data_IF_473731231344
#
_entry.id   IF_473731231344
#
_cell.length_a   1.000
_cell.length_b   1.000
_cell.length_c   1.000
_cell.angle_alpha   90.00
_cell.angle_beta   90.00
_cell.angle_gamma   90.00
#
_symmetry.space_group_name_H-M   'P 1'
#
loop_
_entity.id
_entity.type
_entity.pdbx_description
1 polymer ?
#
# COMPACT_ATOMS: atom_id res chain seq x y z
N UNK A 1 35.93 -0.93 -17.22
CA UNK A 1 35.51 -1.90 -16.36
C UNK A 1 34.30 -2.45 -15.63
N UNK A 2 33.28 -3.10 -15.66
CA UNK A 2 31.99 -3.10 -15.45
C UNK A 2 32.26 -3.99 -14.60
N UNK A 3 32.11 -3.91 -12.83
CA UNK A 3 32.02 -4.63 -11.81
C UNK A 3 30.92 -5.36 -11.46
N UNK A 4 30.77 -6.71 -11.61
CA UNK A 4 29.57 -7.05 -11.25
C UNK A 4 28.90 -6.95 -9.63
N UNK A 5 29.90 -6.46 -8.90
CA UNK A 5 29.73 -5.95 -7.39
C UNK A 5 28.59 -4.75 -7.72
N UNK A 6 28.48 -4.56 -8.31
CA UNK A 6 27.59 -3.01 -8.68
C UNK A 6 26.15 -3.66 -8.72
N UNK A 7 25.85 -4.49 -9.38
CA UNK A 7 24.50 -5.15 -9.31
C UNK A 7 24.34 -5.81 -8.24
N UNK A 8 24.93 -6.06 -7.08
CA UNK A 8 24.23 -7.04 -6.21
C UNK A 8 24.81 -5.85 -4.94
N UNK A 9 25.42 -4.08 -4.83
CA UNK A 9 25.78 -3.38 -4.28
C UNK A 9 25.49 -2.18 -5.19
N UNK A 10 24.43 -1.78 -5.61
CA UNK A 10 24.51 -0.29 -6.46
C UNK A 10 25.01 0.42 -5.63
N UNK A 11 25.97 1.43 -5.59
CA UNK A 11 26.18 2.70 -4.99
C UNK A 11 25.26 3.80 -5.18
N UNK A 12 24.60 4.28 -3.90
CA UNK A 12 23.27 4.68 -4.17
C UNK A 12 23.88 6.14 -4.22
N UNK A 13 23.90 6.30 -5.67
CA UNK A 13 23.24 7.64 -6.12
C UNK A 13 22.20 8.08 -5.84
N UNK A 14 22.00 9.33 -4.82
CA UNK A 14 20.61 9.87 -4.23
C UNK A 14 20.07 10.76 -5.57
N UNK A 15 19.39 9.41 -6.51
CA UNK A 15 18.56 10.02 -7.56
C UNK A 15 17.83 11.24 -6.40
N UNK A 16 17.29 12.03 -7.03
CA UNK A 16 16.86 13.60 -6.21
C UNK A 16 15.29 12.76 -6.22
N UNK A 17 14.68 13.39 -4.89
CA UNK A 17 13.86 12.71 -4.25
C UNK A 17 12.55 12.99 -4.92
N UNK A 18 12.40 13.62 -5.68
CA UNK A 18 11.38 14.39 -6.61
C UNK A 18 10.62 13.02 -7.81
N UNK A 19 11.79 12.25 -8.17
CA UNK A 19 11.28 11.08 -8.77
C UNK A 19 10.11 10.13 -8.22
N UNK A 20 10.35 10.15 -6.82
CA UNK A 20 9.79 8.97 -6.07
C UNK A 20 8.11 9.07 -5.78
N UNK A 21 8.38 10.68 -5.24
CA UNK A 21 6.90 11.49 -4.60
C UNK A 21 5.61 10.83 -5.48
N UNK A 22 5.83 11.22 -6.57
CA UNK A 22 4.35 10.52 -7.08
C UNK A 22 4.22 9.24 -7.02
N UNK A 23 4.69 8.29 -7.29
CA UNK A 23 5.01 7.00 -7.31
C UNK A 23 4.33 6.76 -5.60
N UNK A 24 4.98 7.20 -4.24
CA UNK A 24 4.15 7.37 -3.11
C UNK A 24 3.15 7.63 -2.89
N UNK A 25 2.44 8.59 -3.42
CA UNK A 25 1.44 9.25 -3.12
C UNK A 25 0.43 7.91 -3.59
N UNK A 26 0.58 7.61 -5.45
CA UNK A 26 -0.42 6.61 -5.79
C UNK A 26 -0.33 5.26 -4.75
N UNK A 27 0.68 4.66 -4.28
CA UNK A 27 0.52 3.74 -4.02
C UNK A 27 0.13 3.60 -2.77
N UNK A 28 0.20 4.86 -2.10
CA UNK A 28 -0.68 5.26 -0.37
C UNK A 28 -2.27 5.81 -0.69
N UNK A 29 -2.78 5.78 -2.18
CA UNK A 29 -4.37 5.89 -2.01
C UNK A 29 -4.19 4.88 -2.84
N UNK A 30 -3.58 3.83 -3.49
CA UNK A 30 -3.85 2.38 -3.34
C UNK A 30 -4.35 1.66 -2.44
N UNK A 31 -3.15 1.59 -1.51
CA UNK A 31 -3.41 1.05 -0.48
C UNK A 31 -4.31 0.96 0.50
N UNK A 32 -5.04 2.64 0.73
CA UNK A 32 -6.11 2.92 1.45
C UNK A 32 -7.33 2.38 0.76
N UNK A 33 -7.77 2.63 -0.37
CA UNK A 33 -8.59 2.70 -1.24
C UNK A 33 -9.19 0.99 -1.43
N UNK A 34 -8.06 0.35 -1.53
CA UNK A 34 -8.08 -1.40 -1.45
C UNK A 34 -8.06 -1.98 -0.31
N UNK A 35 -7.33 -1.29 0.78
CA UNK A 35 -7.24 -1.83 2.42
C UNK A 35 -8.64 -1.56 2.67
N UNK A 36 -9.52 -0.07 2.31
CA UNK A 36 -10.88 0.62 2.94
C UNK A 36 -12.18 -0.78 2.08
N UNK A 37 -11.46 -1.06 1.06
CA UNK A 37 -12.71 -1.75 -0.05
C UNK A 37 -12.58 -2.98 0.68
N UNK A 38 -11.75 -3.86 0.82
CA UNK A 38 -11.62 -4.81 1.69
C UNK A 38 -11.77 -4.96 3.11
N UNK A 39 -11.79 -4.17 4.10
CA UNK A 39 -12.48 -4.16 5.46
C UNK A 39 -13.71 -3.99 5.65
N UNK A 40 -14.14 -3.04 4.82
CA UNK A 40 -15.89 -2.82 5.07
C UNK A 40 -16.51 -4.18 4.30
N UNK A 41 -15.86 -5.17 3.71
CA UNK A 41 -16.40 -6.68 3.13
C UNK A 41 -17.43 -6.33 2.01
N UNK A 42 -17.57 -5.13 1.41
CA UNK A 42 -17.81 -5.25 -0.05
C UNK A 42 -17.68 -6.07 -1.11
N UNK A 43 -16.37 -6.96 -0.88
CA UNK A 43 -15.75 -8.03 -1.40
C UNK A 43 -16.35 -9.24 -1.06
N UNK A 44 -16.96 -9.35 -0.29
CA UNK A 44 -17.39 -10.89 0.70
C UNK A 44 -19.06 -10.78 0.57
N UNK A 45 -19.62 -9.68 -0.59
CA UNK A 45 -20.85 -9.91 -0.95
C UNK A 45 -21.51 -11.06 -1.18
N UNK A 46 -22.35 -11.57 -0.47
CA UNK A 46 -23.72 -12.89 -1.04
C UNK A 46 -23.78 -12.50 -2.21
N UNK A 47 -23.85 -13.17 -2.70
CA UNK A 47 -25.13 -13.25 -4.33
C UNK A 47 -26.52 -13.64 -3.69
N UNK A 48 -27.59 -12.52 -4.09
CA UNK A 48 -28.67 -12.99 -3.77
C UNK A 48 -29.02 -14.37 -5.01
N UNK A 49 -28.50 -15.29 -5.63
CA UNK A 49 -29.19 -16.18 -5.75
C UNK A 49 -28.38 -17.16 -5.22
N UNK A 50 -27.26 -17.01 -4.50
CA UNK A 50 -26.57 -18.26 -3.95
C UNK A 50 -27.38 -18.53 -2.18
N UNK A 51 -27.69 -19.85 -2.54
CA UNK A 51 -28.00 -19.82 -0.69
C UNK A 51 -26.88 -19.63 0.09
N UNK A 52 -27.29 -19.52 1.66
CA UNK A 52 -26.56 -19.22 2.71
C UNK A 52 -25.55 -20.27 3.33
N UNK A 53 -26.00 -21.29 2.58
CA UNK A 53 -25.51 -22.70 3.44
C UNK A 53 -24.21 -22.58 2.59
N UNK A 54 -23.97 -22.71 1.24
CA UNK A 54 -23.60 -22.80 0.00
C UNK A 54 -22.08 -21.66 0.00
N UNK A 55 -22.62 -20.42 0.47
CA UNK A 55 -21.85 -19.13 0.44
C UNK A 55 -21.06 -19.52 1.75
N UNK A 56 -21.74 -19.96 2.72
CA UNK A 56 -20.41 -20.14 4.05
C UNK A 56 -19.55 -21.33 4.01
N UNK A 57 -20.03 -22.55 3.38
CA UNK A 57 -19.00 -23.71 2.84
C UNK A 57 -17.95 -22.86 1.96
N UNK A 58 -18.29 -22.25 0.56
CA UNK A 58 -17.10 -21.42 -0.17
C UNK A 58 -16.62 -20.39 0.79
N UNK A 59 -16.82 -19.64 1.49
CA UNK A 59 -16.13 -18.69 2.11
C UNK A 59 -16.65 -18.69 3.41
N UNK A 60 -15.35 -19.70 4.17
CA UNK A 60 -15.33 -20.02 5.63
C UNK A 60 -14.91 -18.62 6.52
N UNK A 61 -15.99 -19.00 7.17
CA UNK A 61 -15.78 -17.40 8.56
C UNK A 61 -14.67 -16.71 8.57
N UNK A 62 -13.16 -17.77 9.02
CA UNK A 62 -11.95 -17.83 9.00
C UNK A 62 -10.91 -16.70 8.07
N UNK A 63 -11.91 -17.02 6.69
CA UNK A 63 -10.91 -16.86 5.75
C UNK A 63 -11.57 -15.09 5.05
N UNK A 64 -12.94 -14.97 5.66
CA UNK A 64 -13.38 -13.76 5.52
C UNK A 64 -12.96 -12.73 6.23
N UNK A 65 -12.52 -12.96 7.79
CA UNK A 65 -11.67 -12.46 8.65
C UNK A 65 -10.56 -12.32 8.18
N UNK A 66 -9.74 -13.18 7.52
CA UNK A 66 -8.43 -12.58 6.80
C UNK A 66 -8.69 -11.90 5.50
N UNK A 67 -9.31 -11.69 5.15
CA UNK A 67 -9.70 -10.76 3.84
C UNK A 67 -9.52 -9.32 4.68
N UNK A 68 -10.68 -9.12 5.82
CA UNK A 68 -10.98 -7.89 6.31
C UNK A 68 -9.56 -7.65 6.76
N UNK A 69 -9.01 -8.52 7.85
CA UNK A 69 -7.90 -8.14 8.54
C UNK A 69 -6.65 -7.51 7.54
N UNK A 70 -6.31 -8.42 6.28
CA UNK A 70 -5.81 -7.86 5.31
C UNK A 70 -6.06 -6.29 5.20
N UNK A 71 -7.11 -6.10 4.51
CA UNK A 71 -7.80 -4.86 4.45
C UNK A 71 -7.28 -3.73 5.45
N UNK A 72 -7.60 -4.15 6.71
CA UNK A 72 -6.61 -3.43 7.94
C UNK A 72 -5.60 -3.06 7.72
N UNK A 73 -4.86 -4.15 7.82
CA UNK A 73 -3.27 -3.55 7.66
C UNK A 73 -2.88 -2.97 6.15
N UNK A 74 -3.77 -3.27 4.99
CA UNK A 74 -3.35 -1.65 3.84
C UNK A 74 -3.26 -1.00 4.30
N UNK A 75 -5.00 -0.38 5.33
CA UNK A 75 -4.97 0.93 5.67
C UNK A 75 -4.40 1.17 6.45
N UNK A 76 -3.71 0.43 7.42
CA UNK A 76 -2.41 1.01 8.61
C UNK A 76 -1.44 1.22 8.00
N UNK A 77 -1.26 -0.22 7.38
CA UNK A 77 0.03 0.48 6.09
C UNK A 77 0.14 1.86 5.20
N UNK A 78 -0.84 2.10 4.54
CA UNK A 78 -1.02 3.23 3.51
C UNK A 78 -1.03 4.22 4.10
N UNK A 79 -1.72 4.15 5.72
CA UNK A 79 -1.40 5.56 6.62
C UNK A 79 0.03 5.78 6.72
N UNK A 80 0.70 4.88 7.41
CA UNK A 80 2.52 5.33 8.02
C UNK A 80 3.16 5.00 6.89
N UNK A 81 2.92 5.05 5.42
CA UNK A 81 3.54 5.37 4.04
C UNK A 81 3.07 6.79 3.91
N UNK A 82 1.76 7.14 3.80
CA UNK A 82 1.79 8.64 3.77
C UNK A 82 2.34 9.71 4.77
N UNK A 83 2.33 9.52 6.17
CA UNK A 83 2.97 10.66 6.94
C UNK A 83 4.63 9.95 6.22
N UNK A 84 5.93 8.68 5.93
CA UNK A 84 6.63 9.02 5.73
C UNK A 84 6.99 9.65 4.67
N UNK A 85 6.29 9.22 3.56
CA UNK A 85 6.36 10.73 2.57
C UNK A 85 5.96 12.15 2.67
N UNK A 86 5.14 12.48 3.46
CA UNK A 86 4.85 13.95 3.93
C UNK A 86 6.13 14.44 4.53
N UNK A 87 6.61 13.71 5.31
CA UNK A 87 7.89 14.12 5.99
C UNK A 87 9.39 14.16 5.36
N UNK A 88 9.39 12.98 4.57
CA UNK A 88 10.29 13.53 3.18
C UNK A 88 10.13 14.67 2.59
N UNK A 89 8.95 15.22 1.81
CA UNK A 89 8.64 16.37 0.96
C UNK A 89 8.78 17.71 1.78
N UNK A 90 8.40 17.89 3.15
CA UNK A 90 8.51 18.63 4.17
C UNK A 90 9.75 19.21 3.81
N UNK A 91 11.15 18.19 4.65
CA UNK A 91 12.30 18.23 4.07
C UNK A 91 12.91 19.13 2.82
N UNK A 92 12.28 18.52 1.53
CA UNK A 92 12.59 18.54 0.73
C UNK A 92 12.14 19.94 0.31
N UNK A 93 11.09 20.25 0.70
CA UNK A 93 10.81 22.03 0.38
C UNK A 93 11.73 22.94 1.00
N UNK A 94 12.45 22.47 2.25
CA UNK A 94 12.88 23.41 3.03
C UNK A 94 14.30 23.60 2.84
N UNK A 95 15.09 22.73 2.08
CA UNK A 95 16.21 22.14 1.17
C UNK A 95 16.17 23.29 0.28
N UNK A 96 15.09 23.71 -0.97
CA UNK A 96 14.91 23.98 -1.74
C UNK A 96 14.87 26.10 -1.24
N UNK A 97 14.41 26.47 -0.29
CA UNK A 97 13.85 27.58 0.11
C UNK A 97 15.51 28.08 0.85
N UNK A 98 16.35 27.25 1.11
CA UNK A 98 17.90 27.79 1.88
C UNK A 98 19.09 27.98 0.49
N UNK A 99 18.50 27.68 -0.49
CA UNK A 99 19.59 27.51 -1.75
C UNK A 99 18.89 28.37 -2.53
#
# INVERSE_FOLDING_TARGET
MSNIANVFNPQQESKPIEDCLSCDIFNSIFLLGTGGYLVSGKAIIKDKKVSLKNFNEKNPVWWRNSIRGFGGFLVAYGIYRSFDTYESWKTSQEKKLTN
#
